data_IF_163869397104
#
_entry.id   IF_163869397104
#
_cell.length_a   1.000
_cell.length_b   1.000
_cell.length_c   1.000
_cell.angle_alpha   90.00
_cell.angle_beta   90.00
_cell.angle_gamma   90.00
#
_symmetry.space_group_name_H-M   'P 1'
#
loop_
_entity.id
_entity.type
_entity.pdbx_description
1 polymer ?
#
# COMPACT_ATOMS: atom_id res chain seq x y z
N UNK A 1 13.15 5.03 -5.10
CA UNK A 1 12.23 6.33 -4.41
C UNK A 1 10.93 5.26 -3.51
N UNK A 2 10.98 5.45 -2.37
CA UNK A 2 9.86 4.79 -1.43
C UNK A 2 8.48 5.34 -1.38
N UNK A 3 8.01 5.62 -2.95
CA UNK A 3 6.39 5.41 -2.70
C UNK A 3 5.72 4.27 -4.07
N UNK A 4 4.87 4.64 -3.45
CA UNK A 4 3.60 3.78 -3.99
C UNK A 4 2.40 4.60 -4.82
N UNK A 5 1.80 3.86 -5.97
CA UNK A 5 0.80 4.41 -6.41
C UNK A 5 0.04 3.72 -6.26
N UNK A 6 -1.47 4.10 -5.96
CA UNK A 6 -2.91 3.29 -6.05
C UNK A 6 -3.70 3.81 -6.98
N UNK A 7 -4.68 2.90 -7.83
CA UNK A 7 -5.39 3.16 -8.74
C UNK A 7 -6.60 1.88 -8.78
N UNK A 8 -8.02 2.57 -9.11
CA UNK A 8 -8.51 4.07 -9.29
C UNK A 8 -8.52 4.67 -8.11
N UNK A 9 -9.14 6.00 -7.62
CA UNK A 9 -9.72 6.60 -6.81
C UNK A 9 -11.83 5.79 -6.37
N UNK A 10 -11.39 6.05 -4.33
CA UNK A 10 -12.33 5.50 -4.48
C UNK A 10 -13.89 6.11 -4.22
N UNK A 11 -14.98 5.58 -4.44
CA UNK A 11 -16.17 6.27 -4.12
C UNK A 11 -16.58 6.18 -2.38
N UNK A 12 -17.18 6.95 -2.46
CA UNK A 12 -17.20 8.00 -1.04
C UNK A 12 -18.38 8.16 -0.49
N UNK A 13 -19.78 7.51 0.15
CA UNK A 13 -21.27 7.98 0.19
C UNK A 13 -21.12 9.26 0.43
N UNK A 14 -22.53 10.09 -0.42
CA UNK A 14 -22.92 11.20 -0.11
C UNK A 14 -23.89 11.50 0.98
N UNK A 15 -23.27 12.59 1.28
CA UNK A 15 -23.85 13.14 2.43
C UNK A 15 -25.78 13.41 2.47
N UNK A 16 -26.69 12.64 3.22
CA UNK A 16 -27.80 13.17 3.10
C UNK A 16 -28.54 12.22 1.43
N UNK A 17 -28.04 11.12 0.94
CA UNK A 17 -28.52 10.26 0.22
C UNK A 17 -28.13 10.88 -1.03
N UNK A 18 -26.97 12.05 -1.05
CA UNK A 18 -26.48 12.63 -2.16
C UNK A 18 -25.95 11.51 -2.56
N UNK A 19 -25.29 11.49 -4.20
CA UNK A 19 -24.45 10.65 -5.16
C UNK A 19 -23.05 10.84 -4.74
N UNK A 20 -22.79 9.12 -5.02
CA UNK A 20 -21.26 9.14 -4.65
C UNK A 20 -20.19 10.07 -5.08
N UNK A 21 -19.33 10.54 -4.37
CA UNK A 21 -18.50 11.63 -4.22
C UNK A 21 -16.96 10.81 -4.44
N UNK A 22 -15.82 11.13 -5.63
CA UNK A 22 -14.58 10.57 -6.05
C UNK A 22 -13.68 11.00 -5.32
N UNK A 23 -13.14 10.14 -4.15
CA UNK A 23 -11.85 10.77 -3.62
C UNK A 23 -11.22 9.90 -3.52
N UNK A 24 -9.67 10.65 -3.22
CA UNK A 24 -7.92 9.63 -3.25
C UNK A 24 -7.66 9.00 -2.83
N UNK A 25 -7.85 7.88 -3.06
CA UNK A 25 -7.36 6.69 -1.83
C UNK A 25 -6.09 6.17 -1.11
N UNK A 26 -5.42 7.33 -1.06
CA UNK A 26 -3.73 7.72 -0.39
C UNK A 26 -4.65 7.64 1.21
N UNK A 27 -5.31 8.03 2.51
CA UNK A 27 -5.74 8.16 3.01
C UNK A 27 -6.66 7.27 3.52
N UNK A 28 -7.02 6.27 2.70
CA UNK A 28 -7.88 4.97 2.96
C UNK A 28 -6.55 3.71 2.99
N UNK A 29 -6.04 3.72 2.00
CA UNK A 29 -4.51 3.41 1.99
C UNK A 29 -3.56 2.81 2.59
N UNK A 30 -3.44 4.12 3.60
CA UNK A 30 -2.82 4.51 4.97
C UNK A 30 -3.35 4.13 5.36
N UNK A 31 -4.58 3.54 6.21
CA UNK A 31 -5.38 3.08 7.16
C UNK A 31 -5.17 1.43 7.04
N UNK A 32 -4.77 0.87 5.86
CA UNK A 32 -4.39 -0.23 5.39
C UNK A 32 -2.96 -0.74 5.94
N UNK A 33 -2.06 0.12 5.94
CA UNK A 33 -1.07 -0.01 6.06
C UNK A 33 -0.78 0.07 6.84
N UNK A 34 -1.66 0.84 8.58
CA UNK A 34 -1.31 0.90 9.91
C UNK A 34 -2.13 -0.07 10.49
N UNK A 35 -3.55 -0.86 9.79
CA UNK A 35 -3.80 -2.15 10.20
C UNK A 35 -3.08 -3.28 9.88
N UNK A 36 -2.34 -3.72 9.32
CA UNK A 36 -1.57 -4.39 8.64
C UNK A 36 -0.22 -4.37 9.12
N UNK A 37 0.50 -3.55 10.04
CA UNK A 37 1.49 -3.42 11.07
C UNK A 37 1.34 -3.45 11.90
N UNK A 38 0.06 -3.15 12.40
CA UNK A 38 -0.32 -3.40 13.76
C UNK A 38 -1.02 -4.58 14.09
N UNK A 39 -1.34 -5.65 12.59
CA UNK A 39 -1.84 -7.15 13.07
C UNK A 39 -0.81 -8.12 12.84
N UNK A 40 0.14 -7.96 11.46
CA UNK A 40 0.98 -8.43 11.26
C UNK A 40 2.26 -8.47 11.04
N UNK A 41 2.52 -6.85 11.24
CA UNK A 41 3.87 -6.62 11.32
C UNK A 41 3.96 -5.94 9.45
N UNK A 42 4.88 -4.70 9.71
CA UNK A 42 5.60 -4.22 9.06
C UNK A 42 6.40 -4.65 7.51
N UNK A 43 6.80 -6.44 7.54
CA UNK A 43 7.19 -7.22 6.68
C UNK A 43 5.80 -7.80 5.99
N UNK A 44 4.74 -7.59 6.17
CA UNK A 44 3.50 -7.85 5.38
C UNK A 44 2.96 -6.83 4.35
N UNK A 45 2.36 -7.86 3.26
CA UNK A 45 2.36 -6.62 2.28
C UNK A 45 1.07 -6.36 2.44
N UNK A 46 0.80 -5.00 2.72
CA UNK A 46 -0.81 -4.46 2.62
C UNK A 46 -1.87 -4.88 1.70
N UNK A 47 -2.06 -5.60 1.58
CA UNK A 47 -2.77 -6.03 0.01
C UNK A 47 -3.23 -7.68 -0.04
N UNK A 48 -3.96 -8.14 -0.74
CA UNK A 48 -4.86 -9.06 -0.95
C UNK A 48 -6.64 -9.15 -0.10
N UNK A 49 -6.95 -9.77 0.18
CA UNK A 49 -8.25 -10.20 0.68
C UNK A 49 -8.17 -9.61 2.16
N UNK A 50 -7.02 -9.63 2.85
CA UNK A 50 -7.11 -9.11 4.29
C UNK A 50 -6.99 -7.66 4.51
N UNK A 51 -6.54 -6.90 3.13
CA UNK A 51 -6.36 -5.80 2.84
C UNK A 51 -7.83 -4.82 2.30
N UNK A 52 -8.76 -5.24 2.86
CA UNK A 52 -10.21 -4.19 2.98
C UNK A 52 -9.87 -2.79 3.13
N UNK A 53 -10.27 -2.13 2.29
CA UNK A 53 -10.77 -0.57 2.59
C UNK A 53 -12.18 -0.67 2.79
N UNK A 54 -12.29 0.02 4.25
CA UNK A 54 -13.66 0.35 5.02
C UNK A 54 -14.00 1.68 4.42
N UNK A 55 -15.41 1.82 4.77
CA UNK A 55 -15.87 3.14 4.71
C UNK A 55 -16.19 3.53 2.70
N UNK A 56 -15.99 3.03 2.40
CA UNK A 56 -16.35 3.38 0.78
C UNK A 56 -17.44 2.46 0.13
N UNK A 57 -17.92 2.83 -1.05
CA UNK A 57 -19.05 2.07 -1.79
C UNK A 57 -18.62 1.51 -2.46
N UNK A 58 -16.98 1.54 -3.27
CA UNK A 58 -16.32 0.76 -4.07
C UNK A 58 -15.06 1.74 -4.78
N UNK A 59 -14.26 0.97 -5.46
CA UNK A 59 -13.31 1.85 -6.33
C UNK A 59 -14.37 2.73 -7.71
N UNK A 60 -14.06 3.56 -8.23
CA UNK A 60 -14.26 4.24 -8.94
C UNK A 60 -14.44 3.92 -10.07
N UNK A 61 -13.67 3.00 -10.89
CA UNK A 61 -13.67 2.25 -12.30
C UNK A 61 -13.55 1.01 -11.65
N UNK A 62 -14.01 -0.21 -12.44
CA UNK A 62 -14.14 -1.61 -12.57
C UNK A 62 -12.85 -2.01 -13.46
N UNK A 63 -12.19 -2.36 -12.92
CA UNK A 63 -10.85 -3.18 -13.66
C UNK A 63 -11.42 -4.89 -14.02
N UNK A 64 -11.25 -5.24 -15.36
CA UNK A 64 -10.96 -6.80 -15.81
C UNK A 64 -9.73 -7.20 -15.09
N UNK A 65 -9.26 -8.47 -15.33
CA UNK A 65 -8.04 -8.87 -14.60
C UNK A 65 -6.91 -8.90 -15.23
N UNK A 66 -7.01 -8.78 -16.89
CA UNK A 66 -6.03 -8.24 -17.54
C UNK A 66 -5.22 -7.35 -17.56
N UNK A 67 -6.70 -5.75 -17.25
CA UNK A 67 -6.64 -4.35 -16.87
C UNK A 67 -5.86 -4.32 -15.78
N UNK A 68 -5.85 -4.83 -14.45
CA UNK A 68 -5.22 -5.02 -13.41
C UNK A 68 -3.87 -5.73 -13.38
N UNK A 69 -3.70 -6.70 -14.01
CA UNK A 69 -2.57 -7.53 -14.50
C UNK A 69 -1.29 -6.22 -15.14
N UNK A 70 -1.63 -5.87 -16.41
CA UNK A 70 -1.02 -4.57 -16.98
C UNK A 70 -0.71 -3.69 -15.77
N UNK A 71 -1.65 -3.07 -15.24
CA UNK A 71 -1.22 -2.04 -14.06
C UNK A 71 -0.17 -2.41 -13.54
N UNK A 72 -0.17 -3.35 -12.94
CA UNK A 72 0.52 -4.30 -11.84
C UNK A 72 1.81 -4.42 -12.38
N UNK A 73 2.51 -4.61 -13.68
CA UNK A 73 3.30 -4.69 -14.42
C UNK A 73 4.04 -3.65 -14.59
N UNK A 74 3.47 -2.47 -14.08
CA UNK A 74 3.89 -0.85 -14.40
C UNK A 74 4.21 -0.26 -13.51
N UNK A 75 3.98 -1.17 -11.96
CA UNK A 75 4.20 -0.59 -10.84
C UNK A 75 3.10 -0.23 -9.86
N UNK A 76 1.75 -0.01 -10.99
CA UNK A 76 0.33 0.54 -10.24
C UNK A 76 -0.09 -0.31 -9.71
N UNK A 77 -0.49 -0.49 -8.13
CA UNK A 77 -0.75 -0.82 -7.68
C UNK A 77 -2.99 -0.88 -7.53
N UNK A 78 -3.77 -1.72 -7.59
CA UNK A 78 -4.74 -1.36 -8.20
C UNK A 78 -5.68 -1.62 -6.57
N UNK A 79 -7.23 -1.11 -6.79
CA UNK A 79 -8.00 -1.17 -5.70
C UNK A 79 -9.12 -2.27 -6.54
N UNK A 80 -9.72 -3.06 -6.24
CA UNK A 80 -10.77 -3.79 -6.47
C UNK A 80 -11.74 -4.30 -5.90
N UNK A 81 -12.90 -4.03 -6.51
CA UNK A 81 -14.21 -4.98 -5.63
C UNK A 81 -13.95 -6.17 -5.86
N UNK A 82 -14.34 -7.11 -4.87
CA UNK A 82 -13.99 -8.50 -4.79
C UNK A 82 -15.02 -9.51 -4.28
N UNK A 83 -15.97 -10.13 -5.00
CA UNK A 83 -16.95 -10.87 -4.55
C UNK A 83 -16.98 -11.65 -3.60
N UNK A 84 -17.51 -11.19 -2.34
CA UNK A 84 -17.61 -11.77 -0.61
C UNK A 84 -16.66 -10.83 0.57
N UNK A 85 -15.68 -9.71 -0.71
CA UNK A 85 -14.46 -9.24 0.12
C UNK A 85 -14.78 -7.47 0.15
N UNK A 86 -15.54 -7.87 -0.37
CA UNK A 86 -15.51 -5.83 -0.53
C UNK A 86 -14.15 -5.15 -1.38
N UNK A 87 -14.17 -4.06 -1.36
CA UNK A 87 -12.89 -3.74 -1.35
C UNK A 87 -12.02 -3.43 -0.99
N UNK A 88 -11.12 -4.24 -1.95
CA UNK A 88 -9.52 -4.00 -1.45
C UNK A 88 -8.18 -3.72 -1.92
N UNK A 89 -7.30 -3.78 -1.56
CA UNK A 89 -6.12 -3.16 -2.36
C UNK A 89 -5.44 -4.44 -2.89
N UNK A 90 -4.97 -4.30 -3.90
CA UNK A 90 -4.83 -5.68 -4.38
C UNK A 90 -3.28 -5.54 -5.54
N UNK A 91 -2.70 -4.85 -4.87
CA UNK A 91 -0.89 -4.62 -5.09
C UNK A 91 -0.20 -4.28 -4.25
N UNK A 92 1.17 -4.49 -4.48
CA UNK A 92 1.86 -4.22 -3.56
C UNK A 92 3.58 -3.81 -3.92
N UNK A 93 3.64 -2.99 -5.13
CA UNK A 93 5.08 -2.54 -6.04
C UNK A 93 5.14 -1.03 -5.12
N UNK A 94 6.39 -0.80 -5.26
CA UNK A 94 6.54 0.61 -5.49
C UNK A 94 6.44 1.26 -6.83
N UNK A 95 7.24 2.51 -7.22
CA UNK A 95 7.32 3.02 -7.81
C UNK A 95 8.55 2.88 -8.78
N UNK A 96 9.33 1.57 -7.98
CA UNK A 96 10.60 1.00 -9.06
C UNK A 96 9.98 0.18 -9.75
N UNK A 97 8.68 -0.75 -9.38
CA UNK A 97 7.64 -1.62 -9.56
C UNK A 97 7.71 -2.04 -11.22
N UNK A 98 8.59 -1.47 -11.93
CA UNK A 98 8.50 -1.69 -13.35
C UNK A 98 9.58 -3.68 -13.13
N UNK A 99 8.44 -4.62 -13.96
CA UNK A 99 8.84 -5.95 -14.27
C UNK A 99 10.41 -5.96 -14.71
N UNK A 100 10.84 -5.07 -15.84
CA UNK A 100 11.83 -5.34 -16.19
C UNK A 100 13.20 -4.72 -15.17
N UNK A 101 13.11 -3.94 -14.09
CA UNK A 101 14.24 -3.89 -13.02
C UNK A 101 14.05 -5.05 -12.33
N UNK A 102 15.40 -6.03 -11.76
CA UNK A 102 15.53 -6.89 -10.79
C UNK A 102 16.26 -6.21 -9.44
N UNK A 103 15.19 -5.51 -8.69
CA UNK A 103 15.43 -4.55 -7.50
C UNK A 103 13.97 -5.51 -6.47
N UNK A 104 14.74 -6.11 -5.85
CA UNK A 104 14.28 -6.81 -4.75
C UNK A 104 12.85 -5.24 -4.32
N UNK A 105 13.02 -4.04 -3.55
CA UNK A 105 12.94 -2.83 -3.18
C UNK A 105 11.45 -2.36 -4.08
N UNK A 106 11.72 -3.06 -5.68
CA UNK A 106 10.09 -3.35 -6.30
C UNK A 106 8.83 -2.99 -5.30
N UNK A 107 9.04 -4.33 -4.41
CA UNK A 107 8.17 -4.63 -3.65
C UNK A 107 8.05 -3.74 -1.83
N UNK A 108 6.42 -3.03 -1.95
CA UNK A 108 6.49 -2.14 -0.73
C UNK A 108 6.95 -2.86 1.03
N UNK A 109 6.71 -4.18 0.96
CA UNK A 109 7.36 -4.96 2.26
C UNK A 109 8.64 -5.13 2.41
N UNK A 110 9.03 -5.27 1.28
CA UNK A 110 10.20 -4.94 1.57
C UNK A 110 11.38 -3.79 1.50
N UNK A 111 10.88 -2.67 1.06
CA UNK A 111 11.21 -1.62 1.02
C UNK A 111 10.87 -0.86 2.34
N UNK A 112 9.70 -1.27 3.13
CA UNK A 112 9.22 -0.75 4.10
C UNK A 112 9.99 -1.78 5.69
N UNK A 113 10.30 -2.83 5.32
CA UNK A 113 11.46 -3.52 6.53
C UNK A 113 12.67 -3.07 6.18
N UNK A 114 13.28 -2.72 4.92
CA UNK A 114 14.72 -2.20 4.64
C UNK A 114 14.69 -0.58 5.24
N UNK A 115 13.66 0.20 5.31
CA UNK A 115 13.39 1.29 6.14
C UNK A 115 13.28 1.34 7.69
N UNK A 116 12.56 0.06 7.74
CA UNK A 116 12.25 0.40 9.32
C UNK A 116 13.75 -0.20 10.16
N UNK A 117 13.97 -1.46 9.84
CA UNK A 117 15.46 -1.59 10.04
C UNK A 117 16.17 -0.69 10.36
N UNK A 118 16.72 -0.02 9.16
CA UNK A 118 17.27 1.83 8.98
C UNK A 118 17.09 2.30 10.06
N UNK A 119 15.77 2.70 10.22
CA UNK A 119 15.48 3.86 11.54
C UNK A 119 15.85 3.21 13.06
N UNK A 120 15.46 1.81 12.67
CA UNK A 120 16.08 1.34 14.36
C UNK A 120 17.09 1.07 14.61
N UNK A 121 18.24 0.77 13.86
CA UNK A 121 19.54 0.49 13.83
C UNK A 121 20.13 1.92 14.04
N UNK A 122 19.59 3.09 13.25
CA UNK A 122 20.09 4.51 13.55
C UNK A 122 19.88 5.04 15.01
N UNK A 123 18.37 4.80 15.32
CA UNK A 123 17.86 4.88 16.86
C UNK A 123 18.70 4.38 17.67
N UNK A 124 19.00 2.76 17.84
CA UNK A 124 19.75 2.48 18.77
C UNK A 124 21.01 2.41 18.95
N UNK A 125 21.74 2.94 17.73
CA UNK A 125 23.36 3.25 17.98
C UNK A 125 23.65 4.58 18.10
N UNK A 126 22.11 5.66 18.78
CA UNK A 126 22.62 7.17 19.00
C UNK A 126 23.77 7.08 20.25
N UNK A 127 23.00 5.64 21.15
CA UNK A 127 24.31 6.27 22.41
C UNK A 127 25.93 6.37 22.60
N UNK A 128 25.99 5.03 21.29
CA UNK A 128 27.33 4.99 20.94
C UNK A 128 28.40 6.25 20.17
N UNK A 129 27.72 7.12 19.49
CA UNK A 129 28.32 8.14 18.63
C UNK A 129 29.13 8.92 19.38
N UNK A 130 29.23 8.89 20.92
CA UNK A 130 30.37 9.90 21.26
C UNK A 130 31.26 9.05 22.73
N UNK A 131 30.92 7.45 22.55
CA UNK A 131 31.54 6.60 23.28
C UNK A 131 33.48 6.33 23.12
N UNK A 132 33.60 6.33 24.24
CA UNK A 132 35.19 5.95 23.82
C UNK A 132 35.24 5.07 23.12
N UNK A 133 36.51 4.49 22.31
CA UNK A 133 36.82 2.57 21.57
C UNK A 133 37.66 2.57 23.60
N UNK A 134 37.44 1.70 24.22
CA UNK A 134 38.33 1.51 25.34
C UNK A 134 38.73 0.15 24.80
#
# INVERSE_FOLDING_TARGET
MDAALYFPRLLRAGAGGAAPVAVAASGAVAGVYVRTDVQRGVWRAPAGTDARVVGTVGPEVRLTDGQSGELNRQGINVIRALPGHGTVVWGSRTLRGADAMADEYKYVPVSRLALHLQDSITRGIRCTTFEQND
#
